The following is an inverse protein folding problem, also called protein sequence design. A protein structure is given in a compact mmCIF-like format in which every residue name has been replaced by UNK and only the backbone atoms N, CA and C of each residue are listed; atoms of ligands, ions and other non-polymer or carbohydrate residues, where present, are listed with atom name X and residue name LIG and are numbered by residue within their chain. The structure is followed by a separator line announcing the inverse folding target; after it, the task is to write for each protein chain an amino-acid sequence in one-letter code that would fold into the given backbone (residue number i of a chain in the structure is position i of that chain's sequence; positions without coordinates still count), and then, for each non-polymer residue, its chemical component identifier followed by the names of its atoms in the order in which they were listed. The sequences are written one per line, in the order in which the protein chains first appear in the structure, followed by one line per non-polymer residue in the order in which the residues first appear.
data_IF_023543501722
#
_entry.id   IF_023543501722
#
_cell.length_a   1.000
_cell.length_b   1.000
_cell.length_c   1.000
_cell.angle_alpha   90.00
_cell.angle_beta   90.00
_cell.angle_gamma   90.00
#
_symmetry.space_group_name_H-M   'P 1'
#
loop_
_entity.id
_entity.type
_entity.pdbx_description
1 polymer ?
#
# COMPACT_ATOMS: atom_id res chain seq x y z
N UNK A 1 -34.24 16.12 -20.42
CA UNK A 1 -33.41 15.33 -20.11
C UNK A 1 -31.93 15.61 -20.18
N UNK A 2 -32.15 16.51 -20.84
CA UNK A 2 -30.39 16.70 -21.37
C UNK A 2 -29.72 18.11 -20.21
N UNK A 3 -30.63 18.44 -20.13
CA UNK A 3 -30.29 19.74 -19.08
C UNK A 3 -29.64 19.13 -17.40
N UNK A 4 -30.62 18.19 -16.69
CA UNK A 4 -30.01 17.44 -15.96
C UNK A 4 -29.19 16.60 -15.54
N UNK A 5 -28.65 16.12 -17.15
CA UNK A 5 -27.16 15.48 -17.39
C UNK A 5 -26.20 16.22 -16.87
N UNK A 6 -26.74 17.49 -18.14
CA UNK A 6 -25.42 18.53 -17.69
C UNK A 6 -24.99 19.37 -16.84
N UNK A 7 -26.31 19.39 -15.80
CA UNK A 7 -26.06 19.78 -14.86
C UNK A 7 -25.08 18.41 -13.53
N UNK A 8 -25.44 17.64 -13.73
CA UNK A 8 -24.64 16.77 -13.08
C UNK A 8 -23.11 16.32 -13.75
N UNK A 9 -23.05 16.80 -14.65
CA UNK A 9 -22.07 16.51 -15.29
C UNK A 9 -20.95 17.19 -15.05
N UNK A 10 -21.89 18.60 -15.42
CA UNK A 10 -20.73 20.04 -14.24
C UNK A 10 -20.56 19.79 -13.27
N UNK A 11 -21.63 19.53 -12.34
CA UNK A 11 -21.27 19.34 -10.80
C UNK A 11 -20.31 18.18 -10.59
N UNK A 12 -20.10 16.94 -11.18
CA UNK A 12 -18.79 15.91 -10.95
C UNK A 12 -17.85 16.53 -11.92
N UNK A 13 -17.73 17.52 -12.57
CA UNK A 13 -16.63 17.97 -13.15
C UNK A 13 -15.66 19.22 -12.33
N UNK A 14 -16.38 19.63 -11.25
CA UNK A 14 -16.50 20.75 -10.38
C UNK A 14 -15.85 20.22 -9.27
N UNK A 15 -16.42 19.25 -8.84
CA UNK A 15 -15.39 17.97 -7.58
C UNK A 15 -14.88 17.36 -8.01
N UNK A 16 -14.52 16.91 -9.47
CA UNK A 16 -13.49 15.87 -9.82
C UNK A 16 -12.00 16.99 -10.11
N UNK A 17 -12.45 18.27 -10.75
CA UNK A 17 -11.19 19.65 -10.15
C UNK A 17 -10.67 19.99 -8.94
N UNK A 18 -12.01 19.78 -7.82
CA UNK A 18 -11.66 20.45 -6.47
C UNK A 18 -10.88 19.12 -6.02
N UNK A 19 -11.21 18.44 -6.07
CA UNK A 19 -10.31 16.93 -4.89
C UNK A 19 -9.08 16.60 -6.35
N UNK A 20 -8.45 16.65 -7.49
CA UNK A 20 -7.31 16.98 -8.23
C UNK A 20 -6.55 17.86 -7.51
N UNK A 21 -7.34 19.36 -7.49
CA UNK A 21 -6.46 20.68 -6.80
C UNK A 21 -6.14 20.83 -5.62
N UNK A 22 -6.91 19.99 -4.32
CA UNK A 22 -6.59 19.08 -3.46
C UNK A 22 -5.50 18.31 -3.14
N UNK A 23 -5.76 17.07 -4.16
CA UNK A 23 -4.34 15.91 -3.84
C UNK A 23 -3.31 17.03 -4.21
N UNK A 24 -2.93 17.69 -5.25
CA UNK A 24 -1.53 18.36 -5.51
C UNK A 24 -1.07 19.60 -4.63
N UNK A 25 -2.28 20.14 -3.56
CA UNK A 25 -1.88 21.05 -2.77
C UNK A 25 -1.43 20.52 -1.27
N UNK A 26 -2.45 18.81 -1.38
CA UNK A 26 -1.75 18.30 -0.23
C UNK A 26 -0.32 17.82 0.19
N UNK A 27 0.74 17.85 -1.19
CA UNK A 27 1.85 17.15 -1.32
C UNK A 27 2.30 15.95 -1.04
N UNK A 28 1.43 14.85 -0.83
CA UNK A 28 1.44 14.09 -0.01
C UNK A 28 2.38 13.08 -1.33
N UNK A 29 2.06 13.07 -2.57
CA UNK A 29 2.68 12.05 -3.72
C UNK A 29 4.19 12.32 -3.52
N UNK A 30 4.84 12.94 -2.99
CA UNK A 30 6.10 13.15 -2.28
C UNK A 30 6.49 11.78 -1.70
N UNK A 31 6.04 11.46 -0.84
CA UNK A 31 6.55 11.24 0.42
C UNK A 31 6.99 9.29 0.06
N UNK A 32 6.32 8.94 -1.03
CA UNK A 32 6.52 7.14 -1.71
C UNK A 32 8.59 7.26 -1.93
N UNK A 33 8.43 8.73 -2.75
CA UNK A 33 9.84 9.39 -3.20
C UNK A 33 10.53 9.36 -2.01
N UNK A 34 10.58 9.96 -0.77
CA UNK A 34 11.10 10.56 0.48
C UNK A 34 10.94 8.91 1.05
N UNK A 35 10.25 8.24 1.12
CA UNK A 35 10.12 6.73 1.56
C UNK A 35 11.47 5.77 1.09
N UNK A 36 11.58 6.01 -0.24
CA UNK A 36 12.90 5.69 -1.24
C UNK A 36 13.99 5.82 -0.37
N UNK A 37 14.17 7.78 -0.44
CA UNK A 37 15.35 8.05 -0.24
C UNK A 37 15.91 7.38 1.42
N UNK A 38 14.69 8.12 2.21
CA UNK A 38 15.38 7.30 3.32
C UNK A 38 15.13 6.22 4.12
N UNK A 39 14.69 5.29 3.53
CA UNK A 39 15.01 3.64 3.43
C UNK A 39 16.37 3.46 2.62
N UNK A 40 16.71 4.11 1.79
CA UNK A 40 18.15 3.90 1.19
C UNK A 40 19.59 4.72 1.92
N UNK A 41 18.91 5.45 2.62
CA UNK A 41 19.39 6.21 3.54
C UNK A 41 20.16 5.33 5.24
N UNK A 42 19.12 4.84 5.68
CA UNK A 42 18.86 4.28 7.03
C UNK A 42 18.58 2.67 6.59
N UNK A 43 19.89 2.19 7.12
CA UNK A 43 20.39 0.81 6.75
C UNK A 43 20.16 -0.68 7.54
N UNK A 44 19.12 0.36 9.14
CA UNK A 44 18.62 -0.66 9.79
C UNK A 44 17.31 -0.66 9.44
N UNK A 45 17.02 -0.25 8.51
CA UNK A 45 15.53 -0.59 7.79
C UNK A 45 15.16 -1.71 7.11
N UNK A 46 16.55 -1.95 6.38
CA UNK A 46 16.57 -2.64 5.79
C UNK A 46 16.51 -4.33 5.95
N UNK A 47 16.72 -4.77 7.39
CA UNK A 47 16.64 -6.02 8.05
C UNK A 47 15.50 -6.50 8.08
N UNK A 48 14.39 -5.56 8.19
CA UNK A 48 12.76 -6.78 7.87
C UNK A 48 12.81 -7.54 6.27
N UNK A 49 13.16 -6.16 5.70
CA UNK A 49 13.14 -6.68 4.36
C UNK A 49 14.38 -7.84 3.98
N UNK A 50 15.58 -7.82 4.13
CA UNK A 50 16.29 -8.86 4.10
C UNK A 50 15.99 -10.08 4.75
N UNK A 51 15.47 -10.19 6.03
CA UNK A 51 14.82 -11.36 6.45
C UNK A 51 13.80 -12.18 5.56
N UNK A 52 13.36 -11.59 5.32
CA UNK A 52 11.46 -12.33 4.64
C UNK A 52 12.40 -12.69 2.72
N UNK A 53 13.49 -12.29 2.51
CA UNK A 53 14.10 -13.07 0.83
C UNK A 53 14.09 -14.12 0.86
N UNK A 54 14.70 -15.12 1.52
CA UNK A 54 14.95 -16.06 1.90
C UNK A 54 13.07 -17.18 1.90
N UNK A 55 12.62 -16.90 2.76
CA UNK A 55 11.40 -17.24 2.80
C UNK A 55 10.55 -17.33 1.79
N UNK A 56 10.43 -16.02 0.81
CA UNK A 56 9.87 -15.64 -0.13
C UNK A 56 10.29 -16.56 -1.85
N UNK A 57 11.68 -16.26 -1.58
CA UNK A 57 12.60 -17.13 -2.74
C UNK A 57 11.92 -18.85 -2.04
N UNK A 58 12.04 -19.34 -0.97
CA UNK A 58 11.76 -20.63 -1.08
C UNK A 58 10.71 -21.12 -1.57
N UNK A 59 9.55 -20.15 -0.97
CA UNK A 59 8.04 -20.64 -1.83
C UNK A 59 7.67 -20.04 -2.70
N UNK A 60 8.18 -19.23 -3.62
CA UNK A 60 8.25 -18.82 -4.94
C UNK A 60 9.02 -20.10 -5.78
N UNK A 61 9.66 -20.68 -5.46
CA UNK A 61 10.62 -22.31 -5.79
C UNK A 61 9.99 -23.12 -5.50
N UNK A 62 9.07 -23.71 -4.22
CA UNK A 62 8.03 -24.82 -4.10
C UNK A 62 6.92 -24.87 -4.63
N UNK A 63 6.53 -23.41 -4.49
CA UNK A 63 5.16 -23.03 -5.17
C UNK A 63 5.29 -23.38 -6.78
N UNK A 64 6.08 -22.98 -7.85
CA UNK A 64 6.08 -22.68 -9.05
C UNK A 64 6.74 -24.85 -9.55
N UNK A 65 7.63 -25.34 -8.67
CA UNK A 65 7.91 -26.71 -8.89
C UNK A 65 6.66 -27.26 -8.64
N UNK A 66 5.85 -27.19 -7.73
CA UNK A 66 4.54 -27.94 -7.12
C UNK A 66 3.83 -28.05 -8.19
N UNK A 67 3.32 -26.63 -8.95
CA UNK A 67 2.52 -26.53 -10.10
C UNK A 67 2.87 -26.76 -10.90
N UNK A 68 4.27 -26.69 -11.78
CA UNK A 68 5.11 -27.72 -13.12
C UNK A 68 4.64 -29.25 -12.65
N UNK A 69 4.95 -30.06 -11.65
CA UNK A 69 4.72 -31.46 -11.30
C UNK A 69 3.17 -31.61 -11.48
N UNK A 70 2.40 -30.81 -10.88
CA UNK A 70 0.97 -31.40 -11.15
C UNK A 70 -0.15 -31.24 -12.03
N UNK A 71 0.20 -29.84 -12.37
CA UNK A 71 -0.93 -29.11 -13.34
C UNK A 71 -0.25 -28.76 -14.57
N UNK A 72 0.75 -28.72 -14.86
CA UNK A 72 1.47 -28.31 -16.34
C UNK A 72 0.96 -29.98 -17.15
N UNK A 73 1.10 -30.97 -17.06
CA UNK A 73 0.81 -32.12 -18.19
C UNK A 73 -0.67 -32.32 -18.46
N UNK A 74 -1.66 -31.93 -17.14
CA UNK A 74 -2.74 -31.57 -17.67
C UNK A 74 -3.55 -31.06 -18.12
N UNK A 75 -2.83 -29.27 -17.85
CA UNK A 75 -3.12 -28.44 -18.84
C UNK A 75 -2.65 -28.60 -20.09
N UNK A 76 -1.29 -29.09 -20.16
CA UNK A 76 -0.72 -29.11 -21.88
C UNK A 76 -1.85 -30.06 -22.43
N UNK A 77 -2.58 -30.76 -22.08
CA UNK A 77 -3.19 -32.08 -22.65
C UNK A 77 -4.02 -31.39 -22.95
N UNK A 78 -5.06 -30.60 -21.99
CA UNK A 78 -6.74 -29.91 -22.73
C UNK A 78 -5.84 -28.64 -23.77
N UNK A 79 -5.12 -27.69 -23.40
CA UNK A 79 -4.70 -27.09 -24.58
C UNK A 79 -4.24 -27.45 -25.77
N UNK A 80 -3.47 -28.64 -25.63
CA UNK A 80 -3.12 -29.28 -27.34
C UNK A 80 -4.47 -29.73 -27.91
N UNK A 81 -5.31 -29.85 -27.40
CA UNK A 81 -6.84 -30.13 -28.10
C UNK A 81 -7.20 -28.74 -28.87
N UNK A 82 -6.96 -27.72 -28.31
CA UNK A 82 -7.22 -26.30 -29.18
C UNK A 82 -6.02 -25.45 -30.04
N UNK A 83 -4.95 -25.44 -29.08
CA UNK A 83 -3.55 -25.14 -29.99
C UNK A 83 -2.95 -25.70 -30.51
N UNK A 84 -2.61 -27.30 -30.86
CA UNK A 84 -2.03 -28.03 -31.11
C UNK A 84 -0.46 -27.89 -30.18
N UNK A 85 0.47 -27.95 -31.00
CA UNK A 85 1.86 -27.62 -30.42
C UNK A 85 2.04 -26.60 -29.67
N UNK A 86 1.75 -25.38 -29.76
CA UNK A 86 1.73 -24.39 -29.01
C UNK A 86 1.60 -24.38 -27.68
N UNK A 87 0.83 -25.23 -27.70
CA UNK A 87 -0.14 -25.76 -25.95
C UNK A 87 0.74 -25.83 -25.29
N UNK A 88 2.16 -26.29 -25.50
CA UNK A 88 3.51 -26.37 -24.39
C UNK A 88 3.77 -25.60 -24.03
N UNK A 89 4.12 -24.22 -25.29
CA UNK A 89 4.58 -22.77 -24.69
C UNK A 89 3.52 -21.90 -24.16
N UNK A 90 2.08 -21.68 -24.13
CA UNK A 90 1.56 -21.50 -23.60
C UNK A 90 1.44 -21.54 -22.38
N UNK A 91 1.00 -23.14 -22.02
CA UNK A 91 0.88 -24.08 -20.66
C UNK A 91 1.89 -23.10 -19.35
N UNK A 92 3.62 -23.27 -20.43
CA UNK A 92 4.63 -22.81 -19.48
C UNK A 92 4.17 -21.32 -19.31
N UNK A 93 3.57 -20.53 -19.33
CA UNK A 93 3.58 -18.85 -19.52
C UNK A 93 2.19 -18.80 -18.21
N UNK A 94 0.74 -19.99 -18.43
CA UNK A 94 0.14 -19.59 -17.72
C UNK A 94 0.00 -21.07 -16.24
N UNK A 95 1.10 -21.84 -16.33
CA UNK A 95 1.65 -22.16 -14.82
C UNK A 95 2.06 -21.24 -14.32
N UNK A 96 3.36 -20.41 -15.08
CA UNK A 96 4.56 -19.05 -14.60
C UNK A 96 3.19 -18.55 -13.44
N UNK A 97 2.56 -17.50 -14.16
CA UNK A 97 1.63 -16.83 -14.07
C UNK A 97 0.78 -17.27 -12.97
N UNK A 98 0.00 -18.79 -12.78
CA UNK A 98 -1.01 -18.96 -11.94
C UNK A 98 0.65 -19.61 -10.54
N UNK A 99 1.28 -19.73 -10.78
CA UNK A 99 2.47 -19.83 -9.68
C UNK A 99 2.91 -18.69 -9.25
N UNK A 100 3.33 -17.69 -9.76
CA UNK A 100 3.63 -16.38 -9.24
C UNK A 100 1.97 -15.90 -8.40
N UNK A 101 1.30 -15.81 -8.63
CA UNK A 101 0.11 -15.63 -7.99
C UNK A 101 0.28 -15.99 -6.80
N UNK A 102 -0.03 -17.76 -6.72
CA UNK A 102 0.17 -17.73 -5.56
C UNK A 102 0.99 -17.82 -4.26
N UNK A 103 2.39 -18.23 -5.03
CA UNK A 103 3.36 -17.33 -4.18
C UNK A 103 3.79 -16.19 -3.53
N UNK A 104 3.14 -15.51 -4.60
CA UNK A 104 2.94 -13.61 -3.80
C UNK A 104 1.54 -13.69 -2.89
N UNK A 105 0.32 -14.25 -2.78
CA UNK A 105 -0.62 -14.31 -2.13
C UNK A 105 0.15 -15.10 -0.74
N UNK A 106 0.60 -16.05 -1.10
CA UNK A 106 1.70 -17.31 0.46
C UNK A 106 2.61 -16.54 1.00
N UNK A 107 3.87 -15.82 0.19
CA UNK A 107 4.02 -14.69 0.65
C UNK A 107 3.95 -13.45 1.20
N UNK A 108 3.16 -12.55 0.84
CA UNK A 108 2.64 -11.76 1.39
C UNK A 108 1.63 -11.96 2.42
N UNK A 109 0.37 -12.46 2.92
CA UNK A 109 0.13 -13.25 4.12
C UNK A 109 0.91 -13.85 5.17
N UNK A 110 2.10 -14.47 4.47
CA UNK A 110 2.65 -15.10 5.70
C UNK A 110 3.73 -14.68 6.28
N UNK A 111 4.41 -13.69 5.57
CA UNK A 111 6.51 -13.44 5.49
C UNK A 111 6.27 -11.86 5.33
N UNK A 112 5.25 -11.44 4.56
CA UNK A 112 5.69 -9.74 4.52
C UNK A 112 4.64 -8.78 4.97
N UNK A 113 3.64 -9.16 5.34
CA UNK A 113 3.17 -8.15 6.34
C UNK A 113 3.54 -7.58 7.64
N UNK A 114 3.96 -8.83 8.18
CA UNK A 114 4.44 -8.31 9.40
C UNK A 114 6.00 -8.02 9.52
N UNK A 115 6.57 -7.95 8.10
CA UNK A 115 7.93 -7.38 8.44
C UNK A 115 7.42 -5.90 7.88
N UNK A 116 6.34 -5.32 6.56
CA UNK A 116 6.46 -3.96 6.45
C UNK A 116 5.53 -3.39 7.67
N UNK A 117 5.46 -3.86 8.45
CA UNK A 117 4.66 -3.59 10.25
C UNK A 117 5.68 -3.41 10.83
N UNK A 118 6.91 -3.96 10.80
CA UNK A 118 8.32 -3.60 11.31
C UNK A 118 9.16 -2.61 10.85
N UNK A 119 9.30 -2.34 9.25
CA UNK A 119 9.49 -1.01 8.77
C UNK A 119 8.53 0.04 9.13
N UNK A 120 7.66 -0.04 8.97
CA UNK A 120 6.91 1.11 9.51
C UNK A 120 7.03 1.90 10.94
N UNK A 121 7.15 0.65 11.84
CA UNK A 121 7.35 1.21 12.77
C UNK A 121 8.88 1.67 13.76
N UNK A 122 9.55 0.65 12.78
CA UNK A 122 11.00 1.28 13.24
C UNK A 122 11.31 2.83 12.40
N UNK A 123 10.56 2.91 11.21
CA UNK A 123 10.59 4.10 10.72
C UNK A 123 10.48 5.60 11.38
N UNK A 124 9.10 5.22 12.34
CA UNK A 124 8.51 6.13 13.22
C UNK A 124 9.48 6.59 14.45
N UNK A 125 10.10 5.21 14.95
CA UNK A 125 11.04 5.37 16.33
C UNK A 125 12.40 5.93 15.49
N UNK A 126 12.55 5.62 14.63
CA UNK A 126 13.76 6.50 13.65
C UNK A 126 13.44 8.08 13.52
N UNK A 127 11.98 8.27 14.02
CA UNK A 127 11.74 10.19 13.60
C UNK A 127 11.46 10.43 15.62
N UNK A 128 11.85 9.63 15.82
CA UNK A 128 11.32 9.81 17.84
C UNK A 128 10.14 9.95 18.06
N UNK A 129 9.23 8.62 17.48
CA UNK A 129 7.73 8.59 17.63
C UNK A 129 7.81 7.45 18.49
N UNK A 130 8.70 7.42 19.27
CA UNK A 130 8.54 5.91 20.71
C UNK A 130 7.38 6.05 21.09
N UNK A 131 6.99 7.23 21.50
CA UNK A 131 5.65 6.90 22.53
C UNK A 131 4.24 6.61 21.73
N UNK A 132 4.26 6.80 20.77
CA UNK A 132 2.94 6.50 19.75
C UNK A 132 3.25 4.60 19.18
N UNK A 133 4.33 4.52 18.81
CA UNK A 133 4.45 2.99 18.88
C UNK A 133 5.01 2.20 20.14
N UNK A 134 4.49 2.72 21.40
CA UNK A 134 4.68 1.71 22.68
C UNK A 134 2.99 1.45 22.84
N UNK A 135 2.23 2.33 21.85
CA UNK A 135 0.63 1.90 22.19
C UNK A 135 -0.05 0.62 21.52
N UNK A 136 1.35 0.12 20.45
CA UNK A 136 0.69 -0.97 19.86
C UNK A 136 2.03 -2.25 20.16
N UNK A 137 3.13 -1.97 20.23
CA UNK A 137 4.02 -3.06 20.48
C UNK A 137 5.13 -2.70 21.69
N UNK A 138 5.78 -3.96 22.05
CA UNK A 138 6.85 -3.35 23.34
C UNK A 138 8.30 -2.76 22.78
N UNK A 139 8.27 -1.90 23.15
CA UNK A 139 9.55 -1.01 23.22
C UNK A 139 11.02 -2.05 24.06
N UNK A 140 12.25 -2.36 23.27
CA UNK A 140 12.99 -2.84 24.09
C UNK A 140 14.64 -1.84 24.10
N UNK A 141 15.23 -1.40 25.38
CA UNK A 141 16.23 -0.45 25.44
C UNK A 141 17.34 -0.97 24.09
N UNK A 142 17.92 0.22 23.30
CA UNK A 142 18.78 -0.37 22.43
C UNK A 142 19.12 0.44 21.58
N UNK A 143 19.88 1.18 20.65
CA UNK A 143 20.03 2.20 19.47
C UNK A 143 19.71 2.12 18.25
N UNK A 144 19.37 0.81 18.04
CA UNK A 144 19.40 0.19 16.66
C UNK A 144 17.62 0.33 16.66
N UNK A 145 16.84 1.43 15.81
CA UNK A 145 15.42 1.39 15.38
C UNK A 145 14.87 -0.14 15.25
N UNK A 146 15.35 -0.30 14.63
CA UNK A 146 14.62 -1.95 14.44
C UNK A 146 15.04 -2.88 15.76
N UNK A 147 15.50 -3.58 15.93
CA UNK A 147 16.40 -3.80 17.13
C UNK A 147 15.45 -3.43 18.32
N UNK A 148 14.90 -2.18 18.81
CA UNK A 148 13.89 -1.93 19.44
C UNK A 148 12.71 -2.25 19.41
N UNK A 149 12.43 -2.59 18.16
CA UNK A 149 11.28 -3.39 18.14
C UNK A 149 10.82 -4.57 18.97
N UNK A 150 10.05 -4.58 19.86
CA UNK A 150 9.58 -6.33 20.52
C UNK A 150 7.93 -6.45 20.08
N UNK A 151 7.57 -7.41 20.95
CA UNK A 151 6.43 -8.17 20.28
C UNK A 151 5.42 -7.32 19.86
N UNK A 152 4.32 -7.89 19.20
CA UNK A 152 3.26 -6.76 18.40
C UNK A 152 1.78 -7.11 19.34
N UNK A 153 1.50 -6.07 19.92
CA UNK A 153 0.15 -6.38 20.83
C UNK A 153 -0.89 -6.35 20.53
N UNK A 154 -1.39 -6.01 19.20
CA UNK A 154 -2.58 -5.52 18.10
C UNK A 154 -1.76 -6.08 16.91
N UNK A 155 -2.25 -6.67 16.15
CA UNK A 155 -2.39 -7.55 14.88
C UNK A 155 -3.67 -6.46 13.74
N UNK A 156 -3.14 -5.97 12.90
CA UNK A 156 -4.24 -5.36 11.66
C UNK A 156 -5.08 -6.36 11.81
N UNK A 157 -6.55 -6.30 12.18
CA UNK A 157 -7.65 -7.38 11.48
C UNK A 157 -8.05 -6.17 9.85
N UNK A 158 -7.39 -7.40 9.15
CA UNK A 158 -8.09 -7.32 7.48
C UNK A 158 -9.49 -7.71 7.30
N UNK A 159 -10.47 -6.92 7.37
CA UNK A 159 -11.65 -7.52 7.25
C UNK A 159 -11.84 -7.24 5.91
N UNK A 160 -11.73 -8.58 4.75
CA UNK A 160 -12.76 -8.35 3.45
C UNK A 160 -14.35 -7.72 3.87
N UNK A 161 -13.81 -6.73 2.59
CA UNK A 161 -15.72 -6.32 2.86
C UNK A 161 -16.08 -6.13 1.19
N UNK A 162 -17.43 -6.59 1.12
CA UNK A 162 -18.24 -7.83 0.35
C UNK A 162 -18.84 -6.23 -0.94
N UNK A 163 -18.30 -4.58 -0.53
CA UNK A 163 -18.51 -3.72 -1.40
C UNK A 163 -17.65 -3.52 -2.67
N UNK A 164 -17.07 -4.74 -3.15
CA UNK A 164 -16.51 -4.56 -4.33
C UNK A 164 -17.62 -5.06 -5.50
N UNK A 165 -18.55 -5.57 -5.24
CA UNK A 165 -19.78 -5.75 -6.23
C UNK A 165 -20.47 -4.67 -6.55
N UNK A 166 -20.48 -3.81 -6.25
CA UNK A 166 -21.53 -2.45 -5.98
C UNK A 166 -20.80 -1.77 -7.08
N UNK A 167 -19.26 -1.50 -6.51
CA UNK A 167 -18.21 -0.33 -7.33
C UNK A 167 -18.14 -0.88 -9.06
N UNK A 168 -18.06 -2.52 -8.88
CA UNK A 168 -17.58 -3.16 -10.19
C UNK A 168 -18.67 -2.70 -10.84
N UNK A 169 -19.79 -3.42 -10.85
CA UNK A 169 -20.93 -2.61 -11.87
C UNK A 169 -20.73 -1.09 -11.93
N UNK A 170 -20.64 -0.58 -11.43
CA UNK A 170 -20.25 1.56 -11.60
C UNK A 170 -19.18 1.95 -12.22
N UNK A 171 -18.18 0.70 -12.43
CA UNK A 171 -16.50 0.87 -13.68
C UNK A 171 -16.89 0.17 -14.85
N UNK A 172 -17.74 -0.56 -15.02
CA UNK A 172 -18.07 -1.61 -16.29
C UNK A 172 -18.10 -0.55 -17.62
N UNK A 173 -18.47 0.31 -17.56
CA UNK A 173 -18.81 1.38 -18.84
C UNK A 173 -17.49 1.68 -18.85
N UNK A 174 -16.09 1.86 -17.78
CA UNK A 174 -15.53 2.90 -18.06
C UNK A 174 -14.02 2.21 -18.48
N UNK A 175 -14.40 0.62 -18.51
CA UNK A 175 -13.29 -0.06 -19.17
C UNK A 175 -13.00 -0.19 -20.34
N UNK A 176 -14.18 0.21 -21.47
CA UNK A 176 -14.17 -0.16 -23.07
C UNK A 176 -13.47 1.13 -23.58
N UNK A 177 -12.54 2.32 -23.27
CA UNK A 177 -11.98 3.09 -23.15
C UNK A 177 -10.36 2.57 -22.97
N UNK A 178 -9.42 2.13 -23.95
CA UNK A 178 -8.24 2.07 -24.00
C UNK A 178 -7.15 3.04 -23.04
N UNK A 179 -6.63 3.34 -22.43
CA UNK A 179 -5.49 4.21 -21.50
C UNK A 179 -6.47 4.87 -20.72
N UNK A 180 -8.28 5.07 -20.81
CA UNK A 180 -8.68 6.33 -19.72
C UNK A 180 -8.77 4.88 -18.62
N UNK A 181 -9.23 4.10 -18.90
CA UNK A 181 -9.82 2.57 -18.05
C UNK A 181 -8.43 2.59 -16.94
N UNK A 182 -7.23 2.64 -17.42
CA UNK A 182 -5.93 2.32 -17.22
C UNK A 182 -5.70 3.82 -15.81
N UNK A 183 -6.37 4.57 -16.39
CA UNK A 183 -5.81 5.33 -15.52
C UNK A 183 -6.68 6.18 -14.49
N UNK A 184 -7.98 5.49 -14.74
CA UNK A 184 -8.54 5.53 -13.67
C UNK A 184 -8.63 4.11 -12.63
N UNK A 185 -8.00 3.27 -13.55
CA UNK A 185 -8.09 2.11 -12.20
C UNK A 185 -7.13 2.41 -11.41
N UNK A 186 -5.90 3.36 -11.63
CA UNK A 186 -4.70 3.44 -10.93
C UNK A 186 -5.18 4.43 -9.75
N UNK A 187 -6.26 5.32 -9.98
CA UNK A 187 -6.41 5.97 -9.55
C UNK A 187 -7.21 5.60 -7.98
N UNK A 188 -8.12 4.65 -8.58
CA UNK A 188 -9.57 3.87 -7.44
C UNK A 188 -8.35 2.76 -6.50
N UNK A 189 -7.53 2.41 -7.04
CA UNK A 189 -6.61 1.76 -6.22
C UNK A 189 -5.56 2.40 -5.76
N UNK A 190 -4.86 3.54 -5.87
CA UNK A 190 -4.38 4.65 -5.43
C UNK A 190 -5.42 5.15 -4.11
N UNK A 191 -6.70 5.80 -4.09
CA UNK A 191 -7.53 5.71 -3.45
C UNK A 191 -7.81 4.21 -2.11
N UNK A 192 -7.36 3.31 -2.61
CA UNK A 192 -7.77 2.13 -1.31
C UNK A 192 -6.21 2.10 -0.55
N UNK A 193 -5.02 2.39 -1.32
CA UNK A 193 -3.61 1.72 -1.28
C UNK A 193 -2.91 2.86 -0.36
N UNK A 194 -3.47 3.91 -1.01
CA UNK A 194 -3.26 5.28 0.28
C UNK A 194 -3.70 5.31 1.89
N UNK A 195 -4.95 5.10 2.22
CA UNK A 195 -5.35 4.11 3.78
C UNK A 195 -5.03 3.19 4.08
N UNK A 196 -4.59 2.53 2.96
CA UNK A 196 -4.23 0.93 3.63
C UNK A 196 -2.29 1.17 4.19
N UNK A 197 -1.42 2.12 3.53
CA UNK A 197 -0.65 2.02 4.00
C UNK A 197 -0.47 3.07 5.22
N UNK A 198 -1.68 3.55 5.95
CA UNK A 198 -1.60 4.33 6.96
C UNK A 198 -2.21 3.28 8.34
N UNK A 199 -2.76 1.78 7.62
CA UNK A 199 -3.65 1.04 8.68
C UNK A 199 -2.90 0.78 9.77
N UNK A 200 -1.25 0.62 10.09
CA UNK A 200 -0.50 0.76 11.45
C UNK A 200 -0.78 1.42 12.11
N UNK A 201 -1.09 3.17 11.31
CA UNK A 201 -0.52 4.21 12.26
C UNK A 201 -2.35 4.75 12.75
N UNK A 202 -3.64 4.13 12.03
CA UNK A 202 -4.84 3.94 12.63
C UNK A 202 -4.71 3.29 13.75
N UNK A 203 -4.04 1.90 13.84
CA UNK A 203 -4.41 1.31 14.85
C UNK A 203 -3.28 1.80 16.28
N UNK A 204 -2.06 2.48 15.94
CA UNK A 204 -1.47 3.02 17.24
C UNK A 204 -2.03 3.73 17.56
N UNK A 205 -2.59 5.27 16.50
CA UNK A 205 -4.00 5.56 17.75
C UNK A 205 -4.78 5.38 18.17
N UNK A 206 -5.11 4.19 17.94
CA UNK A 206 -6.24 3.44 18.62
C UNK A 206 -7.86 3.91 17.98
N UNK A 207 -7.82 4.16 16.57
CA UNK A 207 -9.02 4.69 16.05
C UNK A 207 -10.19 3.71 15.79
N UNK A 208 -11.19 3.91 15.84
CA UNK A 208 -12.35 3.05 15.74
C UNK A 208 -13.20 2.95 14.46
N UNK A 209 -13.60 2.18 14.15
CA UNK A 209 -13.60 2.43 13.04
C UNK A 209 -14.80 3.70 12.27
N UNK A 210 -15.15 4.19 12.72
CA UNK A 210 -16.27 5.19 12.38
C UNK A 210 -15.13 6.51 12.46
N UNK A 211 -14.18 6.76 13.39
CA UNK A 211 -13.30 7.82 13.21
C UNK A 211 -12.16 7.68 12.31
N UNK A 212 -11.83 6.16 11.61
CA UNK A 212 -11.36 6.36 11.01
C UNK A 212 -11.66 6.66 9.44
N UNK A 213 -12.89 5.68 9.42
CA UNK A 213 -13.27 6.55 8.65
C UNK A 213 -13.80 8.01 8.05
N UNK A 214 -13.93 8.80 8.76
CA UNK A 214 -14.19 9.97 9.40
C UNK A 214 -12.66 10.93 8.55
N UNK A 215 -11.70 10.19 9.25
CA UNK A 215 -10.32 11.09 8.95
C UNK A 215 -9.67 10.50 7.68
N UNK A 216 -10.12 9.80 7.16
CA UNK A 216 -9.66 9.21 5.89
C UNK A 216 -10.72 10.22 5.19
N UNK A 217 -11.81 10.17 4.89
CA UNK A 217 -13.11 10.97 3.96
C UNK A 217 -12.51 12.75 3.99
N UNK A 218 -12.20 13.06 4.91
CA UNK A 218 -11.57 14.78 5.54
C UNK A 218 -10.11 14.52 4.53
N UNK A 219 -9.45 13.54 4.55
CA UNK A 219 -8.24 13.49 3.78
C UNK A 219 -8.05 12.54 2.44
N UNK A 220 -9.11 12.20 1.86
CA UNK A 220 -9.59 11.65 0.80
C UNK A 220 -8.41 12.05 -0.69
N UNK A 221 -8.49 13.30 -0.48
CA UNK A 221 -7.25 13.29 -1.55
C UNK A 221 -6.17 13.58 -1.34
N UNK A 222 -5.64 13.72 -0.08
CA UNK A 222 -4.17 13.51 0.17
C UNK A 222 -3.94 11.89 -0.09
N UNK A 223 -4.62 11.33 0.59
CA UNK A 223 -4.66 9.95 0.57
C UNK A 223 -4.55 8.97 -0.89
N UNK A 224 -5.40 10.14 -1.83
CA UNK A 224 -5.46 9.03 -2.97
C UNK A 224 -4.09 9.81 -3.54
N UNK A 225 -3.52 10.96 -4.06
CA UNK A 225 -2.33 11.55 -3.78
C UNK A 225 -1.29 10.93 -3.66
N UNK A 226 -1.07 10.04 -2.19
CA UNK A 226 -0.49 9.58 -1.88
C UNK A 226 -0.52 8.35 -2.18
N UNK A 227 -1.18 7.89 -2.02
CA UNK A 227 -1.47 6.38 -2.82
C UNK A 227 -1.61 6.03 -4.22
N UNK A 228 -1.65 6.93 -5.36
CA UNK A 228 -1.51 6.82 -6.82
C UNK A 228 0.01 6.68 -7.07
N UNK A 229 0.88 6.90 -6.94
CA UNK A 229 2.47 7.12 -6.84
C UNK A 229 2.74 5.43 -6.02
N UNK A 230 2.63 5.02 -4.80
CA UNK A 230 2.40 3.80 -4.32
C UNK A 230 1.93 2.69 -5.29
N UNK A 231 1.11 2.73 -5.42
CA UNK A 231 0.42 1.76 -6.70
C UNK A 231 1.34 1.74 -7.67
N UNK A 232 1.95 2.49 -8.54
CA UNK A 232 2.45 3.25 -9.20
C UNK A 232 3.77 2.64 -9.39
N UNK A 233 4.35 2.67 -8.21
CA UNK A 233 6.07 1.54 -7.96
C UNK A 233 6.05 0.15 -7.67
N UNK A 234 4.72 -0.10 -6.89
CA UNK A 234 4.51 -1.49 -6.92
C UNK A 234 4.14 -2.47 -7.97
N UNK A 235 4.03 -1.49 -8.76
CA UNK A 235 3.58 -2.19 -10.43
C UNK A 235 4.47 -2.23 -11.11
N UNK A 236 6.13 -2.17 -10.59
CA UNK A 236 7.47 -2.27 -11.39
C UNK A 236 7.93 -3.94 -11.29
N UNK A 237 7.69 -4.17 -12.15
CA UNK A 237 8.14 -5.87 -11.96
C UNK A 237 9.19 -6.14 -11.55
N UNK A 238 9.08 -7.08 -10.63
CA UNK A 238 10.64 -8.04 -9.95
C UNK A 238 10.56 -6.55 -8.58
N UNK A 239 10.81 -5.14 -8.75
CA UNK A 239 10.83 -3.90 -7.69
C UNK A 239 9.57 -4.33 -7.08
N UNK A 240 8.58 -4.43 -7.48
CA UNK A 240 7.72 -4.00 -7.03
C UNK A 240 7.71 -4.48 -4.85
N UNK A 241 8.26 -5.68 -4.67
CA UNK A 241 8.29 -5.95 -3.06
C UNK A 241 9.59 -5.15 -2.36
N UNK A 242 10.28 -4.42 -3.34
CA UNK A 242 11.47 -3.64 -2.56
C UNK A 242 10.37 -2.50 -2.80
N UNK A 243 9.56 -1.65 -3.63
CA UNK A 243 9.03 -0.97 -3.42
C UNK A 243 7.78 -0.41 -2.18
N UNK A 244 7.21 -1.80 -2.39
CA UNK A 244 6.54 -2.10 -1.17
C UNK A 244 7.06 -1.84 0.49
N UNK A 245 8.22 -1.97 0.82
CA UNK A 245 8.92 -1.58 2.03
C UNK A 245 9.24 -0.03 2.39
N UNK A 246 9.57 0.54 0.62
CA UNK A 246 9.87 1.63 0.79
C UNK A 246 8.28 2.64 0.75
N UNK A 247 7.21 1.87 0.71
CA UNK A 247 6.04 2.76 0.44
C UNK A 247 5.64 2.86 1.67
N UNK A 248 5.91 1.96 2.93
CA UNK A 248 6.39 1.55 4.06
C UNK A 248 6.52 2.38 4.93
N UNK A 249 7.87 3.15 4.62
CA UNK A 249 8.57 4.11 5.11
C UNK A 249 8.14 5.31 4.57
N UNK A 250 7.25 5.71 3.57
CA UNK A 250 6.68 6.55 3.22
C UNK A 250 5.38 7.39 3.53
N UNK A 251 5.19 6.26 4.08
CA UNK A 251 4.29 5.97 4.71
C UNK A 251 4.16 6.56 6.19
N UNK A 252 5.11 5.98 6.75
CA UNK A 252 5.41 6.10 8.42
C UNK A 252 6.43 8.01 8.32
N UNK A 253 6.57 8.10 7.60
CA UNK A 253 7.29 9.43 6.99
C UNK A 253 6.44 10.13 7.41
N UNK A 254 5.27 10.24 6.69
CA UNK A 254 3.93 11.11 6.64
C UNK A 254 2.85 10.95 8.07
N UNK A 255 2.86 9.86 8.16
CA UNK A 255 2.38 10.16 9.50
C UNK A 255 3.37 10.65 10.95
N UNK A 256 4.44 10.52 10.81
CA UNK A 256 5.73 11.28 11.90
C UNK A 256 4.79 12.76 11.43
N UNK A 257 5.20 13.39 10.24
CA UNK A 257 5.00 14.55 10.31
C UNK A 257 3.87 15.21 10.05
N UNK A 258 2.44 14.41 10.02
CA UNK A 258 1.50 14.72 10.86
C UNK A 258 1.56 14.96 12.28
N UNK A 259 1.72 13.97 12.73
CA UNK A 259 1.74 14.04 14.59
C UNK A 259 2.29 15.16 14.69
N UNK A 260 3.75 16.02 14.20
CA UNK A 260 4.54 17.06 14.89
C UNK A 260 4.10 18.21 14.53
N UNK A 261 3.09 17.90 13.32
CA UNK A 261 2.45 19.28 13.08
C UNK A 261 1.14 19.20 13.62
N UNK A 262 0.53 18.22 14.37
CA UNK A 262 -0.62 18.59 15.35
C UNK A 262 0.24 19.14 16.54
N UNK A 263 1.44 18.38 17.24
CA UNK A 263 1.29 19.27 18.60
C UNK A 263 2.71 20.06 18.49
N UNK A 264 2.64 20.92 17.05
CA UNK A 264 3.49 22.13 17.69
C UNK A 264 2.33 23.22 17.00
N UNK A 265 1.36 23.10 17.80
CA UNK A 265 -0.05 24.31 17.05
C UNK A 265 0.77 25.47 17.05
N UNK A 266 0.52 26.36 15.80
CA UNK A 266 1.24 27.55 15.66
C UNK A 266 1.44 28.72 16.45
N UNK A 267 0.26 29.02 17.57
CA UNK A 267 0.23 29.47 18.50
C UNK A 267 1.75 28.80 19.63
N UNK A 268 1.80 27.86 19.92
CA UNK A 268 2.69 28.00 20.85
C UNK A 268 4.11 28.48 20.10
N UNK A 269 4.38 28.14 18.77
CA UNK A 269 5.70 28.57 17.97
C UNK A 269 5.58 30.21 18.56
N UNK A 270 4.15 30.89 18.43
CA UNK A 270 4.50 32.42 17.81
C UNK A 270 4.35 32.78 19.78
N UNK A 271 4.05 31.75 20.34
CA UNK A 271 4.02 32.30 21.80
C UNK A 271 5.01 32.03 22.12
N UNK A 272 6.06 31.17 21.77
CA UNK A 272 7.65 31.25 22.11
C UNK A 272 8.55 32.07 21.44
N UNK A 273 8.82 32.19 20.88
CA UNK A 273 9.04 33.76 19.70
C UNK A 273 8.54 35.32 20.17
N UNK A 274 7.62 35.10 20.93
CA UNK A 274 6.80 36.69 21.77
C UNK A 274 7.51 36.09 23.43
N UNK A 275 8.11 35.40 23.77
CA UNK A 275 8.60 34.97 25.30
C UNK A 275 10.41 35.19 25.25
N UNK A 276 11.02 35.24 23.99
CA UNK A 276 12.57 35.88 23.43
C UNK A 276 12.44 37.31 23.40
#
# INVERSE_FOLDING_TARGET
MSAKVKKVAREEAERVRSLASQAVSSGTYVYPLKGFLYFLSHRSLWKPMKSKLAPVISTGIGVTTFMFVFTYLPQAAILAIFNGPLAALTTILLVLSESSTISNLLSRTFFIDDALIDTFDGTLVSRGMTSLVSEGRQIRPGSDPIGKLGKLLKKPFARFSPDAIIRYLIYLPLNFIPVVGTVMFIILQGRKAGPAAHARYFQLKGMKSRQKEDFIEQRKAAYTSFGVPVVLLELIPVAGLFFSFTNAVGAALWAADMEQSNTTAPNLRDQAAKAE
#
